data_IF_472465424612
#
_entry.id   IF_472465424612
#
_cell.length_a   1.000
_cell.length_b   1.000
_cell.length_c   1.000
_cell.angle_alpha   90.00
_cell.angle_beta   90.00
_cell.angle_gamma   90.00
#
_symmetry.space_group_name_H-M   'P 1'
#
loop_
_entity.id
_entity.type
_entity.pdbx_description
1 polymer ?
#
# COMPACT_ATOMS: atom_id res chain seq x y z
N UNK A 1 -90.34 29.97 7.95
CA UNK A 1 -89.38 28.58 9.23
C UNK A 1 -89.00 27.62 8.23
N UNK A 2 -87.50 27.52 7.84
CA UNK A 2 -87.03 26.39 6.84
C UNK A 2 -86.28 25.30 8.26
N UNK A 3 -86.94 24.22 8.20
CA UNK A 3 -85.77 23.52 9.14
C UNK A 3 -84.88 22.82 8.21
N UNK A 4 -84.02 23.01 8.43
CA UNK A 4 -82.80 22.52 8.07
C UNK A 4 -82.35 20.80 8.40
N UNK A 5 -82.52 19.79 7.17
CA UNK A 5 -82.63 18.67 7.68
C UNK A 5 -81.24 18.54 7.66
N UNK A 6 -80.74 17.87 8.93
CA UNK A 6 -79.22 17.42 9.23
C UNK A 6 -79.55 16.05 8.55
N UNK A 7 -78.70 15.65 7.89
CA UNK A 7 -77.80 14.70 7.07
C UNK A 7 -77.38 13.57 8.14
N UNK A 8 -77.42 12.28 8.49
CA UNK A 8 -77.15 11.43 9.55
C UNK A 8 -75.24 11.07 8.92
N UNK A 9 -74.29 11.43 9.78
CA UNK A 9 -73.24 10.89 10.04
C UNK A 9 -73.39 9.48 9.63
N UNK A 10 -72.62 9.00 8.85
CA UNK A 10 -72.27 7.45 8.58
C UNK A 10 -71.48 7.00 9.75
N UNK A 11 -71.69 6.75 10.27
CA UNK A 11 -70.58 5.26 11.66
C UNK A 11 -69.94 4.73 10.52
N UNK A 12 -68.65 4.75 10.36
CA UNK A 12 -67.81 3.91 10.38
C UNK A 12 -67.50 2.53 11.22
N UNK A 13 -68.09 1.89 10.58
CA UNK A 13 -68.25 0.56 11.53
C UNK A 13 -66.65 -0.11 11.59
N UNK A 14 -65.59 0.33 12.20
CA UNK A 14 -64.87 -0.77 12.80
C UNK A 14 -64.95 -2.33 12.50
N UNK A 15 -64.39 -2.61 11.56
CA UNK A 15 -64.37 -4.42 11.18
C UNK A 15 -63.46 -4.82 12.59
N UNK A 16 -64.28 -5.40 13.40
CA UNK A 16 -63.31 -5.98 14.52
C UNK A 16 -63.17 -7.26 13.45
N UNK A 17 -61.62 -7.71 13.79
CA UNK A 17 -60.78 -8.68 13.62
C UNK A 17 -61.52 -9.72 14.17
N UNK A 18 -62.09 -10.73 13.43
CA UNK A 18 -62.10 -12.26 14.44
C UNK A 18 -61.20 -12.91 14.62
N UNK A 19 -61.82 -13.72 15.96
CA UNK A 19 -60.73 -14.13 16.97
C UNK A 19 -60.01 -15.59 16.32
N UNK A 20 -60.37 -15.55 15.17
CA UNK A 20 -59.88 -16.68 14.83
C UNK A 20 -58.57 -15.82 13.44
N UNK A 21 -58.47 -15.04 12.70
CA UNK A 21 -57.84 -14.29 11.98
C UNK A 21 -56.60 -13.86 12.59
N UNK A 22 -56.79 -13.75 14.07
CA UNK A 22 -55.39 -13.12 15.14
C UNK A 22 -54.54 -14.03 14.84
N UNK A 23 -54.11 -15.19 15.11
CA UNK A 23 -52.96 -15.90 14.84
C UNK A 23 -52.25 -16.24 12.92
N UNK A 24 -53.19 -16.31 12.22
CA UNK A 24 -52.62 -16.12 11.00
C UNK A 24 -51.92 -14.33 10.66
N UNK A 25 -52.74 -13.76 11.14
CA UNK A 25 -51.88 -11.90 11.30
C UNK A 25 -50.66 -11.63 11.85
N UNK A 26 -50.66 -13.16 13.26
CA UNK A 26 -48.73 -12.88 13.68
C UNK A 26 -48.22 -13.87 12.54
N UNK A 27 -48.80 -15.03 12.11
CA UNK A 27 -47.51 -15.47 11.39
C UNK A 27 -47.32 -14.77 10.51
N UNK A 28 -48.67 -14.02 9.56
CA UNK A 28 -48.06 -13.28 8.81
C UNK A 28 -46.72 -11.78 9.14
N UNK A 29 -47.03 -11.53 9.94
CA UNK A 29 -46.21 -10.33 10.64
C UNK A 29 -44.93 -11.22 11.14
N UNK A 30 -44.84 -12.31 11.74
CA UNK A 30 -43.39 -12.92 12.06
C UNK A 30 -42.66 -13.18 10.58
N UNK A 31 -43.14 -13.87 9.87
CA UNK A 31 -42.57 -14.00 7.65
C UNK A 31 -42.43 -12.94 7.24
N UNK A 32 -43.28 -11.44 7.75
CA UNK A 32 -42.45 -10.53 6.86
C UNK A 32 -41.02 -9.78 8.23
N UNK A 33 -40.88 -9.78 9.59
CA UNK A 33 -40.24 -9.83 10.01
C UNK A 33 -38.77 -10.85 9.94
N UNK A 34 -39.16 -12.05 9.69
CA UNK A 34 -38.01 -13.15 9.45
C UNK A 34 -37.16 -12.93 8.20
N UNK A 35 -38.45 -12.36 7.38
CA UNK A 35 -37.88 -11.86 5.68
C UNK A 35 -37.36 -10.68 5.55
N UNK A 36 -37.85 -9.67 6.17
CA UNK A 36 -37.18 -8.52 5.94
C UNK A 36 -35.63 -8.43 6.76
N UNK A 37 -35.47 -9.26 8.18
CA UNK A 37 -34.46 -9.34 8.65
C UNK A 37 -33.05 -9.85 7.82
N UNK A 38 -33.88 -11.32 7.29
CA UNK A 38 -32.65 -11.77 6.23
C UNK A 38 -32.54 -10.91 4.78
N UNK A 39 -33.01 -10.54 4.44
CA UNK A 39 -33.09 -9.36 3.69
C UNK A 39 -31.93 -8.14 4.00
N UNK A 40 -32.43 -7.60 4.89
CA UNK A 40 -31.52 -6.60 5.71
C UNK A 40 -30.02 -6.95 6.21
N UNK A 41 -29.94 -8.36 6.77
CA UNK A 41 -28.64 -8.77 6.74
C UNK A 41 -27.88 -8.94 5.09
N UNK A 42 -28.41 -9.89 4.38
CA UNK A 42 -27.88 -10.08 3.00
C UNK A 42 -27.68 -8.58 2.19
N UNK A 43 -28.42 -7.47 2.56
CA UNK A 43 -27.85 -6.62 1.98
C UNK A 43 -26.99 -5.82 2.96
N UNK A 44 -26.75 -5.82 4.23
CA UNK A 44 -25.37 -5.08 4.87
C UNK A 44 -24.53 -6.17 5.00
N UNK A 45 -24.19 -7.29 4.35
CA UNK A 45 -23.32 -8.13 4.32
C UNK A 45 -22.79 -7.99 2.45
N UNK A 46 -23.20 -7.09 2.00
CA UNK A 46 -23.18 -7.18 0.74
C UNK A 46 -22.61 -5.42 0.35
N UNK A 47 -22.84 -4.94 1.08
CA UNK A 47 -22.85 -3.54 0.72
C UNK A 47 -21.79 -2.87 2.09
N UNK A 48 -21.67 -3.51 3.13
CA UNK A 48 -20.44 -3.25 4.14
C UNK A 48 -18.81 -3.50 3.96
N UNK A 49 -18.77 -2.65 4.17
CA UNK A 49 -16.76 -2.61 3.23
C UNK A 49 -16.20 -3.60 4.30
N UNK A 50 -15.34 -4.45 4.27
CA UNK A 50 -13.88 -5.36 4.92
C UNK A 50 -13.39 -4.48 5.42
N UNK A 51 -13.35 -4.69 7.35
CA UNK A 51 -12.26 -4.10 7.80
C UNK A 51 -11.50 -5.14 8.21
N UNK A 52 -10.97 -6.21 7.87
CA UNK A 52 -10.06 -6.94 7.65
C UNK A 52 -8.84 -6.22 7.58
N UNK A 53 -7.68 -6.30 8.22
CA UNK A 53 -6.51 -5.81 7.99
C UNK A 53 -5.73 -7.23 7.50
N UNK A 54 -4.88 -6.70 6.68
CA UNK A 54 -3.85 -8.33 5.85
C UNK A 54 -2.81 -7.57 6.86
N UNK A 55 -1.87 -9.13 7.26
CA UNK A 55 -0.53 -8.75 7.51
C UNK A 55 0.35 -8.47 6.39
N UNK A 56 1.49 -7.11 7.57
CA UNK A 56 1.91 -6.44 5.93
C UNK A 56 3.09 -7.15 6.04
N UNK A 57 3.64 -8.12 6.77
CA UNK A 57 4.83 -9.30 6.40
C UNK A 57 4.18 -10.04 5.30
N UNK A 58 2.94 -10.63 5.25
CA UNK A 58 2.45 -11.08 4.02
C UNK A 58 2.28 -10.69 2.90
N UNK A 59 1.59 -8.79 3.21
CA UNK A 59 1.59 -8.10 1.94
C UNK A 59 3.01 -7.86 1.15
N UNK A 60 3.91 -7.72 1.74
CA UNK A 60 5.22 -7.90 1.39
C UNK A 60 6.32 -9.05 1.39
N UNK A 61 5.69 -10.27 1.26
CA UNK A 61 6.20 -11.33 1.40
C UNK A 61 7.59 -11.56 2.22
N UNK A 62 7.69 -11.46 3.47
CA UNK A 62 8.68 -11.35 4.15
C UNK A 62 8.86 -12.21 4.93
N UNK A 63 9.65 -13.17 4.94
CA UNK A 63 9.87 -14.61 6.05
C UNK A 63 11.34 -14.34 7.09
N UNK A 64 11.95 -13.40 6.81
CA UNK A 64 12.92 -13.41 8.36
C UNK A 64 13.06 -12.15 8.75
N UNK A 65 13.46 -11.94 9.76
CA UNK A 65 13.58 -10.67 10.63
C UNK A 65 14.37 -9.79 9.74
N UNK A 66 15.68 -10.25 9.16
CA UNK A 66 16.60 -9.40 8.35
C UNK A 66 15.78 -9.13 6.51
N UNK A 67 15.23 -9.81 6.45
CA UNK A 67 14.66 -9.18 5.42
C UNK A 67 13.81 -8.53 5.40
N UNK A 68 13.72 -7.29 4.07
CA UNK A 68 12.99 -5.93 3.89
C UNK A 68 12.80 -6.13 2.22
N UNK A 69 11.51 -5.69 2.61
CA UNK A 69 10.81 -5.42 0.99
C UNK A 69 11.05 -4.25 0.19
N UNK A 70 11.48 -4.32 -1.11
CA UNK A 70 11.54 -3.08 -1.48
C UNK A 70 11.07 -2.71 -2.73
N UNK A 71 10.55 -1.33 -2.45
CA UNK A 71 9.78 -0.13 -3.69
C UNK A 71 10.58 0.03 -4.16
N UNK A 72 11.00 -0.19 -5.62
CA UNK A 72 11.66 0.62 -6.64
C UNK A 72 10.73 1.81 -7.23
N UNK A 73 10.57 3.36 -6.80
CA UNK A 73 10.25 4.29 -7.54
C UNK A 73 8.20 4.11 -7.26
N UNK A 74 8.20 3.24 -8.08
CA UNK A 74 6.18 2.70 -8.01
C UNK A 74 6.39 1.65 -8.18
N UNK A 75 7.05 0.36 -7.63
CA UNK A 75 7.13 -0.81 -7.96
C UNK A 75 7.54 -1.60 -7.01
N UNK A 76 6.75 -2.45 -6.12
CA UNK A 76 7.49 -3.07 -5.24
C UNK A 76 7.81 -4.66 -5.86
N UNK A 77 8.81 -5.11 -6.05
CA UNK A 77 9.93 -5.88 -6.17
C UNK A 77 9.69 -7.25 -5.76
N UNK A 78 10.10 -8.18 -6.59
CA UNK A 78 10.26 -9.76 -5.52
C UNK A 78 11.15 -9.75 -4.90
N UNK A 79 12.50 -9.10 -5.38
CA UNK A 79 13.79 -9.27 -4.75
C UNK A 79 14.04 -8.56 -3.20
N UNK A 80 14.03 -8.86 -2.32
CA UNK A 80 14.40 -8.34 -0.82
C UNK A 80 15.53 -8.09 -0.33
N UNK A 81 15.73 -6.45 0.21
CA UNK A 81 17.09 -6.29 0.72
C UNK A 81 17.10 -6.50 2.08
N UNK A 82 17.74 -6.09 2.79
CA UNK A 82 18.54 -6.77 4.27
C UNK A 82 18.53 -5.47 5.10
N UNK A 83 18.11 -5.60 6.52
CA UNK A 83 18.30 -4.74 7.54
C UNK A 83 19.49 -5.07 8.28
N UNK A 84 20.17 -4.72 8.58
CA UNK A 84 21.22 -4.93 9.43
C UNK A 84 21.92 -3.97 10.03
N UNK A 85 22.37 -3.90 11.27
CA UNK A 85 22.82 -2.76 12.39
C UNK A 85 22.57 -1.65 11.87
N UNK A 86 21.20 -1.76 11.45
CA UNK A 86 20.33 -0.20 11.71
C UNK A 86 20.79 0.66 10.18
N UNK A 87 21.16 -0.14 8.91
CA UNK A 87 21.26 0.02 7.54
C UNK A 87 20.59 -0.91 6.43
N UNK A 88 20.26 -0.56 5.74
CA UNK A 88 19.60 -0.88 4.49
C UNK A 88 20.62 -1.47 3.52
N UNK A 89 20.87 -2.79 3.39
CA UNK A 89 21.54 -3.52 2.07
C UNK A 89 20.72 -4.12 1.15
N UNK A 90 21.10 -2.93 -0.02
CA UNK A 90 20.67 -3.59 -1.14
C UNK A 90 21.17 -4.90 -1.91
N UNK A 91 20.28 -6.05 -2.60
CA UNK A 91 21.66 -7.21 -3.57
C UNK A 91 21.83 -6.20 -4.73
N UNK A 92 22.99 -6.44 -4.57
CA UNK A 92 23.86 -5.89 -6.17
C UNK A 92 23.74 -5.84 -7.40
N UNK A 93 22.76 -7.15 -7.66
CA UNK A 93 22.16 -6.91 -8.64
C UNK A 93 20.73 -6.03 -9.32
N UNK A 94 20.32 -5.74 -8.02
CA UNK A 94 18.95 -4.76 -8.04
C UNK A 94 19.39 -3.23 -7.99
N UNK A 95 20.78 -3.27 -7.22
CA UNK A 95 21.79 -1.98 -7.49
C UNK A 95 22.12 -1.99 -9.12
N UNK A 96 22.65 -3.03 -9.58
CA UNK A 96 22.78 -2.86 -11.31
C UNK A 96 21.71 -2.64 -12.02
N UNK A 97 20.36 -2.93 -11.70
CA UNK A 97 18.79 -3.20 -12.56
C UNK A 97 18.88 -1.56 -12.55
N UNK A 98 18.51 -1.19 -11.29
CA UNK A 98 17.52 0.06 -11.18
C UNK A 98 18.13 0.97 -10.63
N UNK A 99 19.43 0.97 -9.94
CA UNK A 99 20.22 2.41 -9.59
C UNK A 99 21.07 2.97 -10.51
N UNK A 100 22.14 1.99 -10.75
CA UNK A 100 23.46 2.52 -11.55
C UNK A 100 24.37 1.26 -12.57
N UNK A 101 24.04 0.79 -13.37
CA UNK A 101 24.58 -0.48 -14.26
C UNK A 101 26.48 -0.20 -14.22
N UNK A 102 26.70 1.13 -13.83
CA UNK A 102 28.26 0.91 -13.30
C UNK A 102 28.56 0.23 -12.39
N UNK A 103 27.84 0.22 -11.47
CA UNK A 103 27.76 -0.66 -10.05
C UNK A 103 27.97 -2.15 -10.65
N UNK A 104 29.34 -3.55 -10.23
CA UNK A 104 28.27 -4.39 -10.42
C UNK A 104 29.35 -5.66 -9.53
N UNK A 105 29.09 -6.92 -9.55
CA UNK A 105 29.92 -7.56 -8.72
C UNK A 105 30.57 -8.42 -9.96
N UNK A 106 31.67 -8.58 -9.19
CA UNK A 106 32.85 -9.46 -9.57
C UNK A 106 32.47 -11.07 -8.51
N UNK A 107 31.96 -12.07 -8.76
CA UNK A 107 31.88 -12.99 -8.57
C UNK A 107 33.38 -14.32 -7.78
N UNK A 108 33.85 -14.21 -8.91
CA UNK A 108 35.10 -14.69 -8.62
C UNK A 108 36.66 -14.03 -8.70
N UNK A 109 36.66 -12.55 -8.23
CA UNK A 109 37.24 -11.77 -6.84
C UNK A 109 36.83 -11.98 -5.88
N UNK A 110 35.21 -11.49 -5.72
CA UNK A 110 33.99 -11.25 -4.86
C UNK A 110 34.37 -9.72 -4.10
N UNK A 111 35.03 -8.92 -5.24
CA UNK A 111 34.69 -7.68 -5.53
C UNK A 111 33.33 -6.84 -6.01
N UNK A 112 33.02 -5.90 -5.02
CA UNK A 112 31.83 -4.84 -5.70
C UNK A 112 32.83 -3.83 -6.29
N UNK A 113 32.41 -3.63 -7.45
CA UNK A 113 33.56 -2.43 -8.34
C UNK A 113 32.09 -1.38 -9.36
N UNK A 114 32.52 -0.02 -9.24
CA UNK A 114 32.22 0.68 -9.37
C UNK A 114 33.13 1.47 -10.62
N UNK A 115 32.51 1.47 -12.03
CA UNK A 115 33.22 2.28 -13.04
C UNK A 115 33.25 3.56 -13.12
N UNK A 116 34.17 4.83 -12.66
CA UNK A 116 34.16 5.51 -13.15
C UNK A 116 35.25 5.82 -14.40
N UNK A 117 35.25 7.29 -15.06
CA UNK A 117 35.77 7.18 -16.48
C UNK A 117 37.36 7.49 -16.37
N UNK A 118 37.75 7.29 -14.81
CA UNK A 118 39.45 7.34 -15.18
C UNK A 118 39.81 6.65 -13.60
N UNK A 119 38.74 6.22 -13.29
CA UNK A 119 39.11 5.08 -11.34
C UNK A 119 38.13 4.20 -11.50
N UNK A 120 38.66 3.76 -10.89
CA UNK A 120 37.79 1.92 -10.37
C UNK A 120 37.85 1.95 -8.93
N UNK A 121 36.23 2.28 -8.49
CA UNK A 121 36.28 1.75 -6.74
C UNK A 121 36.03 0.40 -6.61
N UNK A 122 36.40 -0.34 -6.01
CA UNK A 122 36.59 -1.85 -5.44
C UNK A 122 36.53 -1.89 -4.00
N UNK A 123 35.35 -2.56 -3.48
CA UNK A 123 35.20 -2.96 -2.02
C UNK A 123 35.09 -4.62 -2.23
N UNK A 124 35.94 -5.27 -0.85
CA UNK A 124 35.87 -6.61 -0.64
C UNK A 124 34.46 -7.27 0.41
N UNK A 125 34.56 -8.15 -0.25
CA UNK A 125 33.36 -8.84 1.01
C UNK A 125 34.04 -8.75 2.32
N UNK A 126 33.20 -7.90 3.32
CA UNK A 126 33.02 -8.01 4.98
C UNK A 126 34.17 -7.03 4.78
N UNK A 127 34.41 -5.94 3.71
CA UNK A 127 35.28 -4.67 4.32
C UNK A 127 34.46 -3.60 4.83
N UNK A 128 35.45 -2.99 5.50
CA UNK A 128 35.00 -1.41 6.13
C UNK A 128 35.80 -0.84 4.78
N UNK A 129 36.90 -1.17 4.22
CA UNK A 129 37.92 -0.12 3.37
C UNK A 129 37.29 -0.46 2.17
N UNK A 130 37.84 0.78 1.49
CA UNK A 130 37.38 0.30 -0.04
C UNK A 130 38.15 1.31 -0.83
N UNK A 131 38.99 1.03 -2.62
CA UNK A 131 40.25 1.54 -2.80
C UNK A 131 39.14 2.62 -4.15
N UNK A 132 39.72 3.77 -4.59
CA UNK A 132 39.59 4.13 -5.23
C UNK A 132 40.93 4.52 -6.24
N UNK A 133 40.92 4.44 -7.15
CA UNK A 133 42.20 4.04 -8.00
C UNK A 133 43.32 3.06 -7.14
N UNK A 134 43.96 4.20 -6.76
CA UNK A 134 45.11 3.18 -5.32
C UNK A 134 45.06 3.69 -4.03
N UNK A 135 44.19 4.58 -3.54
CA UNK A 135 44.07 5.25 -2.32
C UNK A 135 42.79 4.23 -2.08
N UNK A 136 42.84 4.25 -0.02
CA UNK A 136 42.03 3.09 0.51
C UNK A 136 41.93 4.22 1.46
N UNK A 137 39.91 3.85 1.27
CA UNK A 137 39.31 4.76 1.99
C UNK A 137 38.65 3.71 3.15
N UNK A 138 37.66 3.84 3.99
CA UNK A 138 37.17 3.29 5.27
C UNK A 138 36.03 4.16 5.43
N UNK A 139 34.90 3.16 5.57
CA UNK A 139 33.79 3.43 6.48
C UNK A 139 33.43 3.13 7.62
N UNK A 140 32.66 3.11 8.45
CA UNK A 140 32.18 3.02 9.85
C UNK A 140 31.46 1.62 9.65
N UNK A 141 31.27 1.30 8.92
CA UNK A 141 30.09 0.25 8.34
C UNK A 141 31.03 -0.82 7.72
N UNK A 142 30.39 -1.74 7.32
CA UNK A 142 30.74 -3.18 6.56
C UNK A 142 29.74 -2.60 5.20
N UNK A 143 30.68 -2.75 4.03
CA UNK A 143 30.18 -1.68 2.85
C UNK A 143 29.15 -2.96 2.47
N UNK A 144 29.54 -4.03 2.23
CA UNK A 144 29.85 -4.98 1.16
C UNK A 144 29.52 -6.45 1.87
N UNK A 145 28.05 -7.17 1.89
CA UNK A 145 27.35 -8.30 2.61
C UNK A 145 27.85 -9.83 1.62
N UNK A 146 28.12 -10.58 1.89
CA UNK A 146 28.14 -11.84 1.40
C UNK A 146 26.71 -12.59 2.25
N UNK A 147 25.82 -13.41 1.09
CA UNK A 147 25.03 -14.68 1.98
C UNK A 147 24.38 -15.30 1.13
N UNK A 148 25.28 -16.75 1.06
CA UNK A 148 25.50 -17.67 -0.06
C UNK A 148 25.84 -17.37 -1.28
N UNK A 149 24.87 -17.29 -2.16
CA UNK A 149 25.46 -16.73 -3.67
C UNK A 149 25.07 -15.12 -3.87
N UNK A 150 24.86 -14.82 -2.87
CA UNK A 150 23.84 -13.45 -3.04
C UNK A 150 24.73 -12.65 -2.26
N UNK A 151 25.34 -10.89 -2.86
CA UNK A 151 25.87 -9.85 -2.20
C UNK A 151 25.01 -8.89 -2.35
N UNK A 152 25.08 -8.31 -1.01
CA UNK A 152 24.32 -6.91 -0.16
C UNK A 152 25.26 -5.67 -0.24
N UNK A 153 24.85 -4.70 -0.53
CA UNK A 153 25.76 -3.53 -0.35
C UNK A 153 25.04 -1.79 0.58
N UNK A 154 25.70 -1.72 1.09
CA UNK A 154 25.28 -0.61 1.84
C UNK A 154 24.03 0.37 1.01
N UNK A 155 23.17 0.91 0.87
CA UNK A 155 22.67 1.91 -0.15
C UNK A 155 23.18 3.13 0.30
N UNK A 156 23.60 3.58 1.84
CA UNK A 156 24.36 4.43 2.80
C UNK A 156 26.14 4.99 1.27
N UNK A 157 26.26 4.12 0.85
CA UNK A 157 27.72 3.83 0.16
C UNK A 157 27.23 3.85 -1.46
N UNK A 158 26.02 3.67 -2.20
CA UNK A 158 26.05 3.62 -3.38
C UNK A 158 25.18 5.08 -3.26
N UNK A 159 24.77 5.99 -2.70
CA UNK A 159 24.64 7.34 -2.80
C UNK A 159 25.56 8.32 -2.65
N UNK A 160 26.68 7.93 -2.13
CA UNK A 160 27.78 8.87 -2.58
C UNK A 160 27.97 8.54 -4.14
N UNK A 161 27.81 7.83 -4.94
CA UNK A 161 28.03 7.56 -6.18
C UNK A 161 27.18 8.02 -6.93
N UNK A 162 25.64 8.18 -6.46
CA UNK A 162 24.61 8.12 -7.52
C UNK A 162 23.51 8.89 -6.70
N UNK A 163 22.76 9.80 -7.15
CA UNK A 163 22.01 10.51 -6.53
C UNK A 163 20.81 9.98 -6.73
N UNK A 164 20.10 9.42 -5.37
CA UNK A 164 18.91 8.60 -5.18
C UNK A 164 18.49 9.05 -3.74
N UNK A 165 17.06 9.05 -3.47
CA UNK A 165 16.28 9.05 -2.16
C UNK A 165 16.08 7.61 -1.63
N UNK A 166 15.91 7.54 -0.55
CA UNK A 166 15.30 6.54 0.35
C UNK A 166 14.74 6.77 1.55
N UNK A 167 13.39 6.29 1.88
CA UNK A 167 13.20 6.35 3.10
C UNK A 167 12.57 4.62 3.88
N UNK A 168 12.77 4.50 4.85
CA UNK A 168 12.67 2.91 5.43
C UNK A 168 12.40 2.86 6.92
N UNK A 169 11.12 1.80 6.83
CA UNK A 169 10.05 1.61 7.92
C UNK A 169 10.49 -0.12 8.27
N UNK A 170 10.48 -0.27 9.55
CA UNK A 170 10.97 -1.49 10.70
C UNK A 170 9.79 -2.27 10.79
N UNK A 171 8.38 -2.06 10.49
CA UNK A 171 7.41 -2.46 11.16
C UNK A 171 6.60 -2.81 10.04
N UNK A 172 6.23 -3.34 9.03
CA UNK A 172 6.90 -4.35 8.46
C UNK A 172 8.46 -3.75 7.77
N UNK A 173 9.55 -4.78 7.53
CA UNK A 173 10.52 -3.72 7.38
C UNK A 173 10.26 -4.02 5.36
N UNK A 174 10.19 -2.28 5.37
CA UNK A 174 10.78 -1.78 4.00
C UNK A 174 11.64 -1.13 3.45
N UNK A 175 11.65 -0.70 2.33
CA UNK A 175 12.81 0.28 1.51
C UNK A 175 11.57 0.60 0.54
N UNK A 176 11.50 2.30 0.91
CA UNK A 176 11.23 3.07 -0.81
C UNK A 176 12.50 3.77 -1.05
N UNK A 177 13.13 3.19 -2.31
CA UNK A 177 14.02 3.44 -3.20
C UNK A 177 13.61 5.13 -4.45
N UNK A 178 13.72 5.52 -4.72
CA UNK A 178 13.00 6.53 -5.47
C UNK A 178 14.42 6.88 -6.58
N UNK A 179 14.34 6.68 -7.43
CA UNK A 179 15.70 7.24 -8.84
C UNK A 179 15.41 8.00 -9.69
N UNK A 180 14.02 8.48 -9.94
CA UNK A 180 12.73 8.78 -11.07
C UNK A 180 12.33 10.26 -10.22
N UNK A 181 13.25 11.58 -10.30
CA UNK A 181 13.06 12.72 -10.05
C UNK A 181 12.09 13.68 -11.04
N UNK A 182 11.44 14.46 -10.49
CA UNK A 182 10.80 15.24 -11.45
C UNK A 182 9.32 15.30 -11.12
N UNK A 183 8.39 15.20 -12.21
CA UNK A 183 6.79 15.80 -12.08
C UNK A 183 6.14 14.56 -11.64
N UNK A 184 5.63 14.39 -10.14
CA UNK A 184 4.62 13.32 -10.35
C UNK A 184 3.32 13.63 -9.95
N UNK A 185 2.01 12.65 -10.38
CA UNK A 185 0.70 12.85 -10.30
C UNK A 185 0.61 12.45 -8.46
N UNK A 186 -0.67 13.04 -8.14
CA UNK A 186 -0.56 13.08 -6.29
C UNK A 186 -2.05 12.80 -6.19
N UNK A 187 -2.45 12.69 -5.19
CA UNK A 187 -3.60 13.09 -4.88
C UNK A 187 -3.86 13.04 -3.15
N UNK A 188 -4.87 14.10 -2.69
CA UNK A 188 -5.03 14.32 -1.14
C UNK A 188 -5.90 13.59 -0.92
N UNK A 189 -5.97 12.41 0.36
CA UNK A 189 -6.85 12.08 1.23
C UNK A 189 -7.97 13.00 1.71
N UNK A 190 -9.41 13.25 1.39
CA UNK A 190 -10.58 14.19 2.13
C UNK A 190 -10.56 13.95 3.34
N UNK A 191 -10.38 12.85 3.49
CA UNK A 191 -11.26 12.36 4.70
C UNK A 191 -10.65 10.94 5.32
N UNK A 192 -10.32 10.45 6.62
CA UNK A 192 -9.72 9.04 6.36
C UNK A 192 -10.36 8.14 6.20
N UNK A 193 -9.42 7.10 5.22
CA UNK A 193 -9.62 6.16 4.46
C UNK A 193 -8.97 4.67 4.50
N UNK A 194 -9.87 3.92 4.02
CA UNK A 194 -8.75 2.44 3.65
C UNK A 194 -7.88 2.45 2.61
N UNK A 195 -6.60 1.82 2.32
CA UNK A 195 -6.01 1.63 1.21
C UNK A 195 -6.24 0.35 1.28
N UNK A 196 -6.79 -0.33 0.29
CA UNK A 196 -7.14 -2.09 -0.04
C UNK A 196 -6.35 -2.55 -1.25
N UNK A 197 -5.88 -3.80 -0.80
CA UNK A 197 -4.62 -4.69 -1.41
C UNK A 197 -5.58 -4.56 -3.04
N UNK A 198 -6.85 -4.31 -3.03
CA UNK A 198 -7.27 -5.04 -4.72
C UNK A 198 -8.44 -3.54 -4.47
N UNK A 199 -8.83 -3.09 -6.12
CA UNK A 199 -10.11 -2.45 -5.84
C UNK A 199 -11.21 -3.47 -5.90
N UNK A 200 -11.68 -3.20 -4.25
CA UNK A 200 -13.35 -3.29 -4.03
C UNK A 200 -13.16 -2.90 -2.30
N UNK A 201 -14.70 -2.87 -1.95
CA UNK A 201 -15.29 -2.74 -0.43
C UNK A 201 -14.99 -4.17 -0.13
N UNK A 202 -14.58 -5.17 -0.25
CA UNK A 202 -14.77 -6.26 0.17
C UNK A 202 -13.22 -6.84 0.63
N UNK A 203 -12.02 -6.24 -0.22
CA UNK A 203 -10.93 -6.82 -0.21
C UNK A 203 -9.99 -6.34 1.12
N UNK A 204 -9.02 -6.75 1.30
CA UNK A 204 -8.62 -6.62 2.92
C UNK A 204 -7.79 -5.07 2.79
N UNK A 205 -7.57 -4.45 4.19
CA UNK A 205 -7.10 -3.48 3.96
C UNK A 205 -5.54 -3.62 4.14
N UNK A 206 -4.72 -2.88 3.19
CA UNK A 206 -3.55 -3.00 3.83
C UNK A 206 -3.04 -2.02 4.48
N UNK A 207 -3.50 -0.14 4.39
CA UNK A 207 -3.21 0.73 5.70
C UNK A 207 -4.45 1.85 5.62
N UNK A 208 -4.23 2.65 6.59
CA UNK A 208 -5.27 3.75 6.50
C UNK A 208 -4.09 4.65 6.26
N UNK A 209 -5.02 5.54 6.07
CA UNK A 209 -4.55 7.50 5.63
C UNK A 209 -5.37 8.34 6.05
N UNK A 210 -4.95 9.31 6.64
CA UNK A 210 -6.20 9.86 7.12
C UNK A 210 -6.32 11.93 6.35
N UNK A 211 -6.81 12.08 6.99
CA UNK A 211 -7.48 14.16 6.11
C UNK A 211 -6.17 14.21 5.81
N UNK A 212 -5.44 14.78 4.45
CA UNK A 212 -4.45 15.81 4.49
C UNK A 212 -3.27 14.74 4.03
N UNK A 213 -3.29 13.51 3.98
CA UNK A 213 -2.42 12.48 3.68
C UNK A 213 -2.54 12.52 2.17
N UNK A 214 -1.04 12.70 1.82
CA UNK A 214 -0.88 12.64 -0.05
C UNK A 214 -0.26 11.35 -0.50
N UNK A 215 -0.68 10.70 -1.71
CA UNK A 215 -0.64 9.58 -2.42
C UNK A 215 -0.26 9.96 -3.91
N UNK A 216 1.40 8.87 -4.17
CA UNK A 216 1.25 9.14 -5.29
C UNK A 216 0.18 8.12 -6.19
N UNK A 217 -0.19 8.97 -7.12
CA UNK A 217 -1.07 8.20 -8.21
C UNK A 217 -0.11 7.53 -9.25
N UNK A 218 -0.50 5.97 -9.76
CA UNK A 218 0.15 5.00 -9.82
C UNK A 218 -0.94 4.46 -11.28
N UNK A 219 0.21 4.61 -12.38
CA UNK A 219 -0.58 4.15 -13.51
C UNK A 219 -1.03 2.56 -13.41
N UNK A 220 -2.20 2.01 -13.69
CA UNK A 220 -2.98 1.09 -14.45
C UNK A 220 -3.09 0.50 -15.98
N UNK A 221 -2.94 -0.23 -15.99
CA UNK A 221 -3.14 -0.74 -17.49
C UNK A 221 -4.96 -0.87 -18.09
N UNK A 222 -5.57 -0.86 -16.77
CA UNK A 222 -6.83 -1.03 -17.51
C UNK A 222 -7.92 -0.33 -15.97
N UNK A 223 -8.48 0.84 -16.34
CA UNK A 223 -9.06 2.09 -16.26
C UNK A 223 -10.12 0.77 -15.21
N UNK A 224 -10.04 1.47 -13.38
CA UNK A 224 -10.79 0.79 -12.40
C UNK A 224 -11.89 1.80 -12.49
N UNK A 225 -13.24 1.29 -12.56
CA UNK A 225 -14.24 2.42 -12.26
C UNK A 225 -13.95 2.57 -10.44
N UNK A 226 -14.39 3.64 -10.10
CA UNK A 226 -14.23 4.19 -8.81
C UNK A 226 -13.23 4.10 -7.56
N UNK A 227 -12.36 3.16 -8.37
CA UNK A 227 -10.69 3.63 -7.67
C UNK A 227 -9.56 3.88 -8.44
N UNK A 228 -8.73 4.43 -7.24
CA UNK A 228 -7.17 5.00 -7.97
C UNK A 228 -6.67 3.89 -7.28
N UNK A 229 -5.47 3.35 -8.13
CA UNK A 229 -4.33 3.04 -7.55
C UNK A 229 -3.32 3.62 -7.24
N UNK A 230 -2.73 3.67 -5.78
CA UNK A 230 -1.76 4.46 -4.79
C UNK A 230 -0.74 4.18 -4.43
N UNK A 231 0.52 5.03 -4.44
CA UNK A 231 1.58 4.37 -3.37
C UNK A 231 1.48 5.82 -2.69
N UNK A 232 1.37 5.20 -1.25
CA UNK A 232 1.00 6.01 0.01
C UNK A 232 2.47 6.57 0.53
N UNK A 233 2.21 6.86 1.67
CA UNK A 233 4.06 8.02 1.99
C UNK A 233 4.53 6.86 3.09
N UNK A 234 3.72 5.73 3.91
CA UNK A 234 4.31 4.89 4.11
C UNK A 234 4.68 3.48 3.75
N UNK A 235 4.49 3.46 2.15
CA UNK A 235 5.02 2.75 1.24
C UNK A 235 4.12 1.58 0.43
N UNK A 236 2.87 1.63 1.22
CA UNK A 236 1.91 0.70 0.40
C UNK A 236 1.53 1.12 -0.66
N UNK A 237 1.41 -0.10 -1.52
CA UNK A 237 0.34 -0.07 -2.86
C UNK A 237 -0.40 -0.64 -2.97
N UNK A 238 -1.51 0.22 -3.04
CA UNK A 238 -3.19 -0.03 -3.18
C UNK A 238 -4.04 0.43 -4.01
N UNK A 239 -4.87 0.37 -3.39
CA UNK A 239 -6.37 0.99 -3.97
C UNK A 239 -6.98 1.31 -2.79
N UNK A 240 -7.37 3.01 -3.29
CA UNK A 240 -8.64 4.00 -2.75
C UNK A 240 -9.67 4.66 -3.47
N UNK A 241 -10.82 4.60 -3.00
CA UNK A 241 -11.79 5.17 -3.61
C UNK A 241 -11.69 6.64 -4.13
N UNK A 242 -12.30 7.05 -5.37
CA UNK A 242 -11.92 7.98 -6.14
C UNK A 242 -12.90 9.28 -5.09
N UNK A 243 -13.86 8.78 -4.68
CA UNK A 243 -14.53 9.73 -3.43
C UNK A 243 -14.00 10.23 -1.89
N UNK A 244 -12.78 9.70 -1.53
CA UNK A 244 -11.93 9.81 -0.78
C UNK A 244 -11.15 10.62 -1.26
N UNK A 245 -10.89 10.95 -2.57
CA UNK A 245 -9.36 11.82 -2.83
C UNK A 245 -9.77 12.93 -3.55
N UNK A 246 -8.72 13.71 -4.05
CA UNK A 246 -8.59 15.36 -4.70
C UNK A 246 -8.94 14.74 -5.86
N UNK A 247 -8.86 16.13 -6.42
CA UNK A 247 -8.78 15.98 -7.85
C UNK A 247 -7.16 15.26 -7.99
N UNK A 248 -6.70 15.11 -8.70
CA UNK A 248 -5.16 14.71 -9.41
C UNK A 248 -4.30 16.00 -9.51
N UNK A 249 -3.10 16.40 -9.25
CA UNK A 249 -2.33 17.81 -8.73
C UNK A 249 -1.13 16.87 -8.96
N UNK A 250 0.21 17.79 -9.20
CA UNK A 250 1.21 17.96 -9.50
C UNK A 250 2.24 17.91 -8.19
N UNK A 251 3.30 17.16 -8.07
CA UNK A 251 4.54 17.35 -7.08
C UNK A 251 5.70 16.91 -8.03
N UNK A 252 6.55 18.26 -7.38
CA UNK A 252 8.12 17.56 -7.66
C UNK A 252 8.73 17.11 -6.92
N UNK A 253 9.54 15.81 -7.34
CA UNK A 253 10.49 15.54 -6.43
C UNK A 253 12.18 15.40 -6.73
N UNK A 254 12.26 16.15 -5.88
CA UNK A 254 13.95 17.21 -6.12
C UNK A 254 15.20 15.64 -6.00
N UNK A 255 15.83 15.13 -6.30
CA UNK A 255 17.24 15.08 -6.43
C UNK A 255 17.80 15.12 -5.48
#
# INVERSE_FOLDING_TARGET
EEQAKRRPRKRRRRRRISPQAFPVLIALALIVLVGGFMTGKFLYNKYSPSKEMMDGNEYFGLSDDDSMAVIMNNELLEDKAKFIDGRVYLNVETVYQYINSRFYWDSTENLYLYALPTELVSVGVGSTDYTVAKATNSEDYVILRADGSDAYVALDFIKEYTAFNYEYWEEPNRVHVITEFGSKDVVTAQKASAVRNKAGIKCPILTKVNKGDTMYVLDEPEEIDEWTRVLTADGYIGYIKDKRISAVTKTEIAA
#
